data_IF_992903197832
#
_entry.id   IF_992903197832
#
_cell.length_a   1.000
_cell.length_b   1.000
_cell.length_c   1.000
_cell.angle_alpha   90.00
_cell.angle_beta   90.00
_cell.angle_gamma   90.00
#
_symmetry.space_group_name_H-M   'P 1'
#
loop_
_entity.id
_entity.type
_entity.pdbx_description
1 polymer ?
#
# COMPACT_ATOMS: atom_id res chain seq x y z
N UNK A 1 13.72 -3.21 37.80
CA UNK A 1 14.03 -4.15 36.61
C UNK A 1 13.25 -4.92 35.77
N UNK A 2 13.23 -5.17 34.41
CA UNK A 2 12.60 -6.09 33.82
C UNK A 2 11.21 -5.41 33.16
N UNK A 3 11.22 -4.78 32.52
CA UNK A 3 10.39 -4.64 31.28
C UNK A 3 11.30 -5.45 30.32
N UNK A 4 10.10 -6.41 30.78
CA UNK A 4 9.31 -7.60 29.47
C UNK A 4 8.81 -6.91 28.13
N UNK A 5 9.89 -6.46 27.34
CA UNK A 5 8.99 -5.56 26.06
C UNK A 5 8.73 -7.27 25.10
N UNK A 6 7.92 -7.50 25.40
CA UNK A 6 6.73 -8.36 24.50
C UNK A 6 7.85 -8.22 23.11
N UNK A 7 8.24 -8.99 22.32
CA UNK A 7 8.38 -8.49 21.03
C UNK A 7 7.05 -8.41 19.82
N UNK A 8 6.32 -8.18 20.22
CA UNK A 8 4.58 -8.34 19.88
C UNK A 8 5.48 -7.68 18.24
N UNK A 9 4.86 -8.72 17.53
CA UNK A 9 5.31 -8.47 15.75
C UNK A 9 4.30 -7.14 15.83
N UNK A 10 4.81 -5.81 15.38
CA UNK A 10 3.76 -4.99 14.77
C UNK A 10 3.36 -5.21 13.55
N UNK A 11 1.99 -4.76 13.16
CA UNK A 11 1.64 -5.09 11.60
C UNK A 11 2.41 -4.23 10.77
N UNK A 12 2.50 -4.53 9.79
CA UNK A 12 3.54 -3.56 8.64
C UNK A 12 2.59 -2.46 7.89
N UNK A 13 2.85 -1.32 7.38
CA UNK A 13 1.73 -0.68 6.72
C UNK A 13 3.38 0.03 5.82
N UNK A 14 3.18 -0.28 4.28
CA UNK A 14 4.01 0.51 3.88
C UNK A 14 3.62 1.76 2.99
N UNK A 15 4.12 3.11 3.28
CA UNK A 15 3.05 4.26 2.92
C UNK A 15 4.33 4.82 1.29
N UNK A 16 3.85 4.33 0.17
CA UNK A 16 4.62 4.40 -1.09
C UNK A 16 4.11 5.90 -1.54
N UNK A 17 5.75 6.53 -2.07
CA UNK A 17 5.76 7.58 -3.09
C UNK A 17 4.89 7.39 -4.18
N UNK A 18 3.88 8.36 -4.52
CA UNK A 18 3.23 8.18 -5.98
C UNK A 18 2.93 9.44 -6.62
N UNK A 19 4.14 9.65 -7.57
CA UNK A 19 3.83 10.89 -8.02
C UNK A 19 4.36 11.98 -6.63
N UNK A 20 3.56 13.25 -6.60
CA UNK A 20 3.99 13.89 -5.59
C UNK A 20 2.81 13.63 -3.90
N UNK A 21 2.84 12.32 -4.21
CA UNK A 21 1.81 12.06 -3.02
C UNK A 21 2.37 10.98 -2.22
N UNK A 22 2.28 11.05 -1.02
CA UNK A 22 2.19 9.67 -0.29
C UNK A 22 0.98 9.02 -0.40
N UNK A 23 0.97 7.72 -0.35
CA UNK A 23 0.01 6.93 -0.27
C UNK A 23 0.28 5.39 0.30
N UNK A 24 -0.82 5.08 1.27
CA UNK A 24 -0.93 3.97 1.61
C UNK A 24 -3.07 3.33 1.67
N UNK A 25 -2.82 1.89 1.92
CA UNK A 25 -4.10 1.59 1.85
C UNK A 25 -4.42 0.53 3.05
N UNK A 26 -5.12 0.51 3.85
CA UNK A 26 -5.16 -0.21 5.09
C UNK A 26 -6.50 -0.62 5.53
N UNK A 27 -7.30 -1.48 5.56
CA UNK A 27 -8.61 -1.98 6.14
C UNK A 27 -8.66 -1.59 7.49
N UNK A 28 -8.77 -1.09 8.53
CA UNK A 28 -8.75 -1.23 9.99
C UNK A 28 -9.88 -1.57 10.57
N UNK A 29 -9.54 -2.30 11.30
CA UNK A 29 -10.84 -2.75 11.59
C UNK A 29 -11.66 -1.94 12.91
N UNK A 30 -10.72 -0.97 13.30
CA UNK A 30 -11.07 -0.11 13.82
C UNK A 30 -11.53 1.33 13.80
N UNK A 31 -13.00 0.99 14.41
CA UNK A 31 -13.44 2.51 13.71
C UNK A 31 -13.05 3.76 14.30
N UNK A 32 -12.63 4.37 15.15
CA UNK A 32 -11.92 5.26 15.48
C UNK A 32 -10.30 5.39 14.93
N UNK A 33 -9.54 4.77 14.71
CA UNK A 33 -8.80 4.75 14.52
C UNK A 33 -8.99 5.17 12.75
N UNK A 34 -9.83 4.88 12.00
CA UNK A 34 -10.13 4.95 10.71
C UNK A 34 -10.66 6.42 10.56
N UNK A 35 -11.81 6.97 11.69
CA UNK A 35 -12.32 8.16 11.82
C UNK A 35 -11.34 9.24 11.87
N UNK A 36 -9.78 9.14 12.74
CA UNK A 36 -8.66 9.70 12.90
C UNK A 36 -8.08 10.10 11.84
N UNK A 37 -7.97 9.19 10.67
CA UNK A 37 -7.15 9.51 9.34
C UNK A 37 -7.96 9.66 8.24
N UNK A 38 -9.70 9.55 8.49
CA UNK A 38 -10.62 9.92 7.78
C UNK A 38 -10.61 11.05 6.60
N UNK A 39 -9.70 12.39 7.09
CA UNK A 39 -9.53 13.47 6.12
C UNK A 39 -8.81 12.92 5.13
N UNK A 40 -7.65 12.33 5.33
CA UNK A 40 -6.92 11.88 4.34
C UNK A 40 -7.32 10.64 3.34
N UNK A 41 -8.77 10.42 3.68
CA UNK A 41 -9.10 9.09 2.40
C UNK A 41 -9.18 9.39 1.56
N UNK A 42 -9.02 8.72 0.35
CA UNK A 42 -9.48 9.35 -1.08
C UNK A 42 -10.60 7.89 -1.17
N UNK A 43 -12.11 8.13 -1.69
CA UNK A 43 -12.90 6.67 -1.56
C UNK A 43 -13.03 6.26 -2.74
N UNK A 44 -12.92 7.29 -3.99
CA UNK A 44 -12.79 6.98 -5.30
C UNK A 44 -11.56 5.99 -5.73
N UNK A 45 -10.24 6.08 -4.88
CA UNK A 45 -9.60 5.04 -5.01
C UNK A 45 -8.81 4.14 -3.57
N UNK A 46 -10.19 4.04 -2.95
CA UNK A 46 -9.60 3.16 -1.54
C UNK A 46 -8.27 3.07 -1.20
N UNK A 47 -7.65 4.53 -0.76
CA UNK A 47 -6.52 4.40 -0.22
C UNK A 47 -6.64 6.23 0.64
N UNK A 48 -5.33 6.48 1.66
CA UNK A 48 -4.92 7.20 1.96
C UNK A 48 -4.49 8.35 0.88
N UNK A 49 -4.21 9.56 0.97
CA UNK A 49 -3.34 10.27 0.36
C UNK A 49 -2.75 11.34 0.85
N UNK A 50 -1.72 11.36 1.15
CA UNK A 50 -1.09 12.65 1.87
C UNK A 50 -0.47 13.24 1.32
N UNK A 51 -0.75 14.69 1.13
CA UNK A 51 -0.15 15.81 0.36
C UNK A 51 1.60 16.05 0.62
N UNK A 52 1.50 16.41 1.79
CA UNK A 52 2.76 17.04 2.17
C UNK A 52 3.63 16.19 3.47
N UNK A 53 5.23 15.99 3.20
CA UNK A 53 6.09 15.43 4.08
C UNK A 53 5.73 15.61 5.44
N UNK A 54 5.13 16.86 6.27
CA UNK A 54 4.28 16.97 7.16
C UNK A 54 3.26 16.19 7.66
N UNK A 55 2.07 16.15 6.74
CA UNK A 55 0.71 15.21 6.98
C UNK A 55 1.24 13.61 6.84
N UNK A 56 2.59 13.32 5.99
CA UNK A 56 2.85 11.60 6.09
C UNK A 56 3.72 11.57 7.38
N UNK A 57 4.24 12.42 8.02
CA UNK A 57 5.10 12.25 9.86
C UNK A 57 3.95 12.26 10.65
N UNK A 58 3.16 13.26 10.81
CA UNK A 58 1.81 12.83 11.57
C UNK A 58 1.08 11.85 11.56
N UNK A 59 0.85 11.51 10.30
CA UNK A 59 0.13 9.81 9.94
C UNK A 59 1.24 8.79 10.60
N UNK A 60 2.36 8.93 10.00
CA UNK A 60 3.02 7.92 10.55
C UNK A 60 3.05 7.61 12.37
N UNK A 61 3.04 8.63 12.81
CA UNK A 61 3.58 8.86 14.03
C UNK A 61 2.19 8.00 14.89
N UNK A 62 0.80 8.44 14.23
CA UNK A 62 -0.14 8.21 14.85
C UNK A 62 -0.18 6.99 14.81
N UNK A 63 -0.21 6.11 13.19
CA UNK A 63 0.23 4.41 13.37
C UNK A 63 1.55 4.03 13.96
N UNK A 64 2.16 4.11 14.50
CA UNK A 64 3.54 3.83 15.78
C UNK A 64 2.54 3.38 16.75
N UNK A 65 1.83 4.86 17.43
CA UNK A 65 1.28 4.91 18.59
C UNK A 65 0.01 4.01 18.75
N UNK A 66 -0.78 3.54 17.63
CA UNK A 66 -1.59 2.43 17.38
C UNK A 66 -1.14 0.94 16.89
N UNK A 67 -0.06 0.64 17.53
CA UNK A 67 0.69 -0.74 17.44
C UNK A 67 1.11 -1.17 16.09
N UNK A 68 0.89 -0.12 14.86
CA UNK A 68 2.04 -0.74 13.39
C UNK A 68 3.39 -0.14 13.67
N UNK A 69 3.77 -0.59 12.25
CA UNK A 69 4.68 -0.37 11.64
C UNK A 69 5.25 0.04 10.19
N UNK A 70 4.69 1.63 10.08
CA UNK A 70 4.60 2.17 8.86
C UNK A 70 6.42 2.33 8.45
N UNK A 71 6.03 2.01 6.87
CA UNK A 71 7.44 1.78 6.09
C UNK A 71 7.36 2.32 4.96
N UNK A 72 8.23 3.73 5.00
CA UNK A 72 8.46 4.55 3.25
C UNK A 72 8.96 3.69 2.06
N UNK A 73 8.14 3.43 1.15
CA UNK A 73 8.65 2.90 0.05
C UNK A 73 8.65 4.17 -1.33
N UNK A 74 9.73 4.44 -1.56
CA UNK A 74 9.89 5.47 -2.80
C UNK A 74 9.55 4.56 -4.01
N UNK A 75 10.94 3.71 -3.78
CA UNK A 75 10.96 2.40 -5.04
C UNK A 75 9.69 1.72 -5.28
N UNK A 76 8.87 1.68 -6.04
CA UNK A 76 7.75 0.57 -6.53
C UNK A 76 8.21 -0.92 -7.18
N UNK A 77 9.02 -0.50 -7.78
CA UNK A 77 9.75 -1.92 -8.48
C UNK A 77 9.76 -3.38 -7.94
N UNK A 78 9.93 -3.44 -6.59
CA UNK A 78 9.38 -5.12 -5.81
C UNK A 78 8.32 -4.99 -5.37
N UNK A 79 7.39 -3.68 -5.84
CA UNK A 79 5.96 -3.79 -5.63
C UNK A 79 4.55 -3.83 -6.72
N UNK A 80 5.80 -3.59 -8.35
CA UNK A 80 4.44 -3.59 -9.20
C UNK A 80 4.52 -5.26 -10.00
N UNK A 81 3.50 -5.33 -10.48
CA UNK A 81 2.63 -6.50 -11.34
C UNK A 81 1.88 -6.14 -12.08
N UNK A 82 1.87 -6.57 -13.56
CA UNK A 82 1.33 -6.26 -14.42
C UNK A 82 -0.02 -7.70 -14.86
N UNK A 83 -1.08 -7.57 -15.34
CA UNK A 83 -1.81 -8.47 -15.81
C UNK A 83 -2.28 -8.35 -17.34
N UNK A 84 -1.96 -9.04 -17.87
CA UNK A 84 -3.32 -9.09 -19.52
C UNK A 84 -5.22 -8.30 -19.14
N UNK A 85 -5.06 -7.91 -20.12
CA UNK A 85 -6.92 -6.89 -20.14
C UNK A 85 -7.30 -7.67 -19.80
N UNK A 86 -7.80 -8.75 -20.49
CA UNK A 86 -8.60 -9.67 -20.43
C UNK A 86 -8.66 -10.76 -19.43
N UNK A 87 -7.92 -10.60 -18.48
CA UNK A 87 -8.12 -11.46 -17.48
C UNK A 87 -9.11 -10.70 -16.34
N UNK A 88 -9.41 -11.66 -14.91
CA UNK A 88 -10.09 -10.82 -14.05
C UNK A 88 -9.20 -10.59 -13.35
N UNK A 89 -9.22 -9.11 -12.76
CA UNK A 89 -8.56 -8.45 -11.89
C UNK A 89 -9.02 -7.93 -10.70
N UNK A 90 -10.17 -8.16 -10.58
CA UNK A 90 -10.60 -7.57 -8.98
C UNK A 90 -10.18 -7.89 -7.89
N UNK A 91 -9.78 -9.45 -7.40
CA UNK A 91 -8.93 -9.32 -6.25
C UNK A 91 -7.49 -8.55 -6.11
N UNK A 92 -6.82 -8.24 -7.52
CA UNK A 92 -5.53 -7.25 -7.24
C UNK A 92 -5.76 -5.92 -6.91
N UNK A 93 -6.67 -5.81 -7.79
CA UNK A 93 -7.33 -4.23 -7.70
C UNK A 93 -7.84 -3.79 -5.77
N UNK A 94 -8.09 -5.02 -5.57
CA UNK A 94 -8.43 -4.55 -4.00
C UNK A 94 -7.78 -4.58 -2.93
N UNK A 95 -5.98 -5.26 -3.63
CA UNK A 95 -5.48 -5.25 -2.89
C UNK A 95 -4.02 -4.19 -3.29
N UNK A 96 -4.43 -3.48 -3.91
CA UNK A 96 -3.13 -2.34 -4.88
C UNK A 96 -3.98 -0.89 -4.13
N UNK A 97 -2.42 -0.60 -4.35
CA UNK A 97 -2.56 0.98 -4.05
C UNK A 97 -2.56 2.41 -5.30
N UNK A 98 -2.58 1.57 -6.45
CA UNK A 98 -2.87 2.04 -7.85
C UNK A 98 -2.19 1.17 -8.38
N UNK A 99 -3.41 1.68 -9.99
CA UNK A 99 -3.54 0.86 -11.15
C UNK A 99 -3.19 1.80 -11.84
N UNK A 100 -2.67 1.49 -13.44
CA UNK A 100 -2.55 2.19 -14.77
C UNK A 100 -2.93 0.74 -15.91
N UNK A 101 -4.54 1.46 -16.44
CA UNK A 101 -4.43 0.75 -17.48
C UNK A 101 -3.74 1.25 -19.21
N UNK A 102 -2.99 0.19 -19.71
CA UNK A 102 -2.46 0.31 -21.19
C UNK A 102 -3.21 -0.41 -22.30
N UNK A 103 -2.89 -0.50 -23.35
CA UNK A 103 -3.08 -1.23 -24.11
C UNK A 103 -3.90 -2.71 -24.47
N UNK A 104 -2.72 -3.41 -23.54
CA UNK A 104 -2.41 -4.31 -23.57
C UNK A 104 -2.52 -5.13 -22.27
N UNK A 105 -2.06 -4.29 -21.38
CA UNK A 105 -2.01 -4.97 -19.88
C UNK A 105 -2.53 -3.67 -19.12
N UNK A 106 -3.03 -4.29 -17.67
CA UNK A 106 -2.98 -3.45 -16.62
C UNK A 106 -1.74 -3.21 -15.30
N UNK A 107 -1.30 -2.75 -15.21
CA UNK A 107 0.03 -2.56 -14.45
C UNK A 107 -0.69 -2.08 -12.75
N UNK A 108 -0.28 -2.49 -11.79
CA UNK A 108 -0.61 -2.76 -10.30
C UNK A 108 0.57 -2.25 -9.41
N UNK A 109 0.41 -1.47 -8.70
CA UNK A 109 1.38 -0.81 -7.31
C UNK A 109 0.52 -1.77 -6.08
N UNK A 110 1.05 -2.72 -5.62
CA UNK A 110 0.72 -3.92 -4.50
C UNK A 110 1.26 -2.79 -3.23
N UNK A 111 0.18 -3.25 -1.77
CA UNK A 111 -0.05 -2.43 -0.88
C UNK A 111 0.97 -3.21 -0.31
N UNK A 112 1.53 -4.59 -0.34
CA UNK A 112 2.53 -5.38 0.60
C UNK A 112 2.99 -6.31 -0.58
N UNK A 113 4.35 -7.16 -0.49
CA UNK A 113 4.89 -8.31 -1.14
C UNK A 113 3.85 -9.65 -1.07
N UNK A 114 3.08 -9.96 0.24
CA UNK A 114 2.06 -10.72 0.24
C UNK A 114 1.18 -10.49 -0.66
N UNK A 115 1.07 -9.44 -0.84
CA UNK A 115 -0.27 -9.12 -1.78
C UNK A 115 0.17 -9.45 -3.21
N UNK A 116 1.73 -9.31 -3.52
CA UNK A 116 2.49 -9.17 -5.06
C UNK A 116 2.27 -11.09 -5.21
N UNK A 117 2.54 -11.60 -4.08
CA UNK A 117 2.49 -13.05 -4.37
C UNK A 117 0.75 -13.61 -4.74
N UNK A 118 0.21 -12.92 -3.87
CA UNK A 118 -1.60 -13.22 -4.48
C UNK A 118 -1.79 -12.61 -5.55
N UNK A 119 -1.25 -12.01 -6.14
CA UNK A 119 -1.23 -11.33 -7.17
C UNK A 119 -1.30 -12.18 -8.61
N UNK A 120 0.06 -13.03 -8.15
CA UNK A 120 1.12 -13.53 -8.86
C UNK A 120 0.40 -15.06 -8.63
N UNK A 121 -0.37 -15.22 -7.90
CA UNK A 121 -1.37 -16.42 -8.25
C UNK A 121 -2.12 -16.78 -8.82
N UNK A 122 -3.01 -15.14 -9.15
CA UNK A 122 -3.78 -14.78 -9.92
C UNK A 122 -3.91 -14.35 -11.22
N UNK A 123 -2.65 -15.24 -11.95
CA UNK A 123 -2.28 -14.94 -13.02
C UNK A 123 -1.70 -13.30 -13.57
N UNK A 124 -0.95 -12.55 -12.84
CA UNK A 124 -0.27 -11.48 -12.81
C UNK A 124 1.52 -12.11 -12.78
N UNK A 125 2.10 -11.24 -13.60
CA UNK A 125 3.55 -11.39 -13.90
C UNK A 125 4.16 -9.86 -12.81
N UNK A 126 5.23 -9.99 -12.53
CA UNK A 126 6.05 -9.01 -12.30
C UNK A 126 6.78 -8.32 -13.71
N UNK A 127 6.93 -7.21 -13.08
CA UNK A 127 7.00 -5.85 -13.92
C UNK A 127 9.11 -5.96 -14.09
N UNK A 128 8.82 -6.70 -15.13
CA UNK A 128 10.85 -6.74 -15.34
C UNK A 128 10.99 -5.13 -15.50
N UNK A 129 12.66 -4.49 -14.81
CA UNK A 129 13.05 -3.17 -14.79
C UNK A 129 13.05 -3.82 -16.31
N UNK A 130 12.60 -3.31 -17.39
CA UNK A 130 13.32 -2.75 -18.74
C UNK A 130 14.89 -2.11 -18.19
N UNK A 131 15.66 -2.97 -17.94
CA UNK A 131 17.22 -2.27 -18.62
C UNK A 131 17.56 -1.57 -19.23
N UNK A 132 17.36 -0.48 -19.36
CA UNK A 132 18.42 0.32 -20.35
C UNK A 132 19.45 0.72 -19.94
#
# INVERSE_FOLDING_TARGET
MSEQTSNVKKEKINIFKIGDLWCFKYFFGDRELFMGLSEYYNREKYRFELTSGEERDKVMKDLEEKGFEPVLVEDTAEYTVKIDRFKKYAPILRNSIDSTEKEKERVFIMKDLASVEEAIDKGAEKVEEDKD
#
